data_IF_161399927122
#
_entry.id   IF_161399927122
#
_cell.length_a   1.000
_cell.length_b   1.000
_cell.length_c   1.000
_cell.angle_alpha   90.00
_cell.angle_beta   90.00
_cell.angle_gamma   90.00
#
_symmetry.space_group_name_H-M   'P 1'
#
loop_
_entity.id
_entity.type
_entity.pdbx_description
1 polymer ?
#
# COMPACT_ATOMS: atom_id res chain seq x y z
N UNK A 1 -5.70 -21.60 -11.03
CA UNK A 1 -5.60 -21.01 -9.60
C UNK A 1 -5.81 -19.31 -9.35
N UNK A 2 -6.76 -19.03 -9.28
CA UNK A 2 -7.38 -17.12 -9.65
C UNK A 2 -6.11 -16.49 -8.29
N UNK A 3 -5.80 -15.50 -9.50
CA UNK A 3 -5.00 -14.39 -9.00
C UNK A 3 -5.92 -13.04 -8.61
N UNK A 4 -7.20 -13.40 -7.97
CA UNK A 4 -8.48 -12.70 -7.27
C UNK A 4 -8.08 -11.94 -5.90
N UNK A 5 -7.58 -13.02 -5.15
CA UNK A 5 -6.95 -12.01 -3.96
C UNK A 5 -6.16 -11.68 -3.84
N UNK A 6 -5.58 -11.16 -4.54
CA UNK A 6 -4.42 -9.82 -4.80
C UNK A 6 -5.64 -8.34 -5.21
N UNK A 7 -6.63 -8.62 -6.10
CA UNK A 7 -7.02 -7.52 -6.51
C UNK A 7 -7.84 -6.97 -5.84
N UNK A 8 -8.75 -7.53 -5.08
CA UNK A 8 -9.30 -7.20 -3.84
C UNK A 8 -8.89 -6.62 -2.66
N UNK A 9 -7.21 -7.12 -2.37
CA UNK A 9 -6.43 -6.32 -1.20
C UNK A 9 -6.22 -5.15 -2.01
N UNK A 10 -5.99 -4.66 -3.06
CA UNK A 10 -5.92 -3.40 -4.08
C UNK A 10 -6.66 -2.66 -3.91
N UNK A 11 -7.47 -3.01 -3.57
CA UNK A 11 -8.76 -1.94 -3.99
C UNK A 11 -9.29 -1.61 -2.29
N UNK A 12 -9.28 -2.47 -1.52
CA UNK A 12 -9.02 -1.94 -0.42
C UNK A 12 -8.67 -1.35 0.29
N UNK A 13 -6.95 -1.43 -0.04
CA UNK A 13 -5.93 -0.42 0.35
C UNK A 13 -6.43 0.70 -0.59
N UNK A 14 -6.22 1.10 -1.46
CA UNK A 14 -6.69 2.21 -1.62
C UNK A 14 -7.92 3.17 -1.58
N UNK A 15 -8.57 2.43 -1.01
CA UNK A 15 -9.98 3.23 -0.38
C UNK A 15 -9.66 3.31 1.19
N UNK A 16 -9.15 2.65 1.81
CA UNK A 16 -8.56 3.09 3.27
C UNK A 16 -7.35 3.89 3.12
N UNK A 17 -6.72 4.48 2.12
CA UNK A 17 -5.29 5.06 2.17
C UNK A 17 -5.83 6.79 1.58
N UNK A 18 -7.10 6.57 1.29
CA UNK A 18 -7.85 8.13 1.12
C UNK A 18 -8.41 8.48 2.59
N UNK A 19 -8.15 7.95 3.44
CA UNK A 19 -8.62 8.05 4.72
C UNK A 19 -7.63 8.78 6.15
N UNK A 20 -6.33 8.78 5.69
CA UNK A 20 -5.57 9.40 6.60
C UNK A 20 -4.97 8.53 7.53
N UNK A 21 -4.91 7.16 7.15
CA UNK A 21 -4.11 6.21 8.02
C UNK A 21 -3.21 6.04 8.17
N UNK A 22 -2.36 5.46 9.23
CA UNK A 22 -0.79 5.18 9.25
C UNK A 22 -0.80 3.81 8.51
N UNK A 23 0.51 3.33 8.09
CA UNK A 23 0.56 1.86 7.68
C UNK A 23 0.11 1.17 8.43
N UNK A 24 0.54 1.61 10.01
CA UNK A 24 0.40 0.23 10.68
C UNK A 24 -1.76 -0.21 11.10
N UNK A 25 -2.11 1.22 11.00
CA UNK A 25 -3.59 1.14 10.91
C UNK A 25 -4.33 0.68 9.97
N UNK A 26 -3.39 0.97 8.58
CA UNK A 26 -3.89 0.44 6.92
C UNK A 26 -3.77 -1.20 6.92
N UNK A 27 -2.92 -1.58 7.37
CA UNK A 27 -2.21 -3.57 7.67
C UNK A 27 -3.56 -3.92 8.51
N UNK A 28 -3.79 -3.33 9.98
CA UNK A 28 -4.76 -3.90 10.62
C UNK A 28 -6.06 -3.68 10.12
N UNK A 29 -7.07 -3.07 9.43
CA UNK A 29 -8.01 -2.68 8.86
C UNK A 29 -7.91 -3.17 7.48
N UNK A 30 -7.20 -3.61 7.02
CA UNK A 30 -6.86 -4.84 5.81
C UNK A 30 -6.73 -6.31 6.26
N UNK A 31 -7.06 -6.21 6.88
CA UNK A 31 -6.62 -7.48 7.69
C UNK A 31 -8.00 -8.01 8.51
N UNK A 32 -8.78 -6.92 8.55
CA UNK A 32 -10.02 -7.21 9.55
C UNK A 32 -10.90 -7.49 7.91
N UNK A 33 -10.61 -7.28 7.12
CA UNK A 33 -11.33 -7.32 5.77
C UNK A 33 -10.93 -8.38 4.86
N UNK A 34 -9.58 -8.60 5.32
CA UNK A 34 -9.30 -9.99 4.27
C UNK A 34 -8.63 -11.03 5.80
N UNK A 35 -9.44 -12.00 6.10
CA UNK A 35 -9.06 -12.44 7.29
C UNK A 35 -8.13 -13.49 6.58
N UNK A 36 -7.70 -14.27 5.29
CA UNK A 36 -7.11 -14.96 4.72
C UNK A 36 -5.58 -14.66 4.13
N UNK A 37 -5.47 -12.95 4.58
CA UNK A 37 -4.53 -12.42 3.83
C UNK A 37 -3.24 -12.63 5.04
N UNK A 38 -2.00 -12.68 4.47
CA UNK A 38 -1.06 -12.38 4.89
C UNK A 38 -0.34 -11.33 4.69
N UNK A 39 0.52 -10.79 5.82
CA UNK A 39 0.91 -9.34 5.69
C UNK A 39 1.96 -9.22 4.59
N UNK A 40 2.55 -10.50 3.69
CA UNK A 40 3.28 -10.48 2.72
C UNK A 40 2.30 -9.91 1.63
N UNK A 41 1.40 -10.78 1.43
CA UNK A 41 0.40 -9.73 0.44
C UNK A 41 -0.43 -8.89 0.48
N UNK A 42 -0.43 -8.00 1.54
CA UNK A 42 -0.65 -6.59 1.72
C UNK A 42 0.40 -5.76 1.40
N UNK A 43 1.78 -5.86 1.60
CA UNK A 43 2.43 -5.36 1.65
C UNK A 43 3.21 -5.19 0.05
N UNK A 44 3.19 -6.54 -0.26
CA UNK A 44 3.07 -6.67 -2.25
C UNK A 44 2.16 -5.88 -3.05
N UNK A 45 0.46 -5.85 -2.23
CA UNK A 45 -0.77 -5.24 -2.73
C UNK A 45 -0.32 -3.96 -2.47
N UNK A 46 0.37 -3.46 -1.98
CA UNK A 46 0.11 -1.73 -1.26
C UNK A 46 1.41 -0.94 -2.39
N UNK A 47 3.00 -2.46 -2.61
CA UNK A 47 3.70 -1.52 -3.61
C UNK A 47 3.11 -1.98 -4.95
N UNK A 48 2.23 -2.76 -5.86
CA UNK A 48 1.82 -2.50 -6.75
C UNK A 48 0.98 -1.34 -7.05
N UNK A 49 -0.02 -0.83 -5.91
CA UNK A 49 -0.40 0.24 -5.74
C UNK A 49 0.04 1.55 -6.09
N UNK A 50 1.38 1.62 -5.39
CA UNK A 50 2.35 2.46 -5.64
C UNK A 50 2.64 2.45 -6.90
N UNK A 51 3.03 1.75 -7.66
CA UNK A 51 3.79 1.74 -9.10
C UNK A 51 2.94 2.51 -10.21
N UNK A 52 1.53 1.25 -9.90
CA UNK A 52 0.10 2.02 -10.56
C UNK A 52 -0.07 3.42 -10.64
N UNK A 53 0.20 3.98 -8.86
CA UNK A 53 -0.16 5.38 -8.54
C UNK A 53 0.82 6.40 -9.37
N UNK A 54 2.07 5.79 -9.90
CA UNK A 54 3.31 6.36 -9.97
C UNK A 54 3.20 6.49 -11.41
N UNK A 55 2.80 5.38 -12.54
CA UNK A 55 2.30 5.68 -13.33
C UNK A 55 1.60 5.96 -14.02
N UNK A 56 0.47 6.21 -13.14
CA UNK A 56 -0.98 7.50 -13.77
C UNK A 56 -0.73 8.44 -13.33
N UNK A 57 -0.16 8.82 -12.36
CA UNK A 57 0.29 10.48 -11.63
C UNK A 57 2.12 10.94 -11.32
N UNK A 58 3.05 10.90 -12.34
CA UNK A 58 4.27 10.76 -12.05
C UNK A 58 4.62 11.50 -11.11
N UNK A 59 3.75 13.24 -10.82
CA UNK A 59 3.61 14.06 -9.86
C UNK A 59 3.82 14.19 -8.52
N UNK A 60 2.96 13.14 -8.36
CA UNK A 60 2.68 12.15 -6.87
C UNK A 60 3.69 11.08 -6.62
N UNK A 61 4.30 10.22 -7.43
CA UNK A 61 5.29 9.33 -7.35
C UNK A 61 6.54 10.23 -6.59
N UNK A 62 7.04 11.37 -6.73
CA UNK A 62 7.93 12.17 -6.50
C UNK A 62 7.69 12.82 -4.94
N UNK A 63 6.62 12.77 -4.14
CA UNK A 63 5.69 12.84 -2.95
C UNK A 63 6.43 11.64 -1.58
N UNK A 64 6.25 10.37 -2.89
CA UNK A 64 6.41 9.03 -1.87
C UNK A 64 7.51 8.63 -2.14
N UNK A 65 8.34 9.45 -2.93
CA UNK A 65 9.79 9.13 -3.33
C UNK A 65 10.69 9.95 -2.03
N UNK A 66 9.99 10.96 -1.49
CA UNK A 66 10.80 11.71 -0.89
C UNK A 66 10.53 10.98 0.90
N UNK A 67 9.12 10.73 0.65
CA UNK A 67 8.86 10.02 2.26
C UNK A 67 9.51 8.95 2.50
N UNK A 68 10.05 8.11 1.26
CA UNK A 68 11.40 6.98 1.23
C UNK A 68 12.68 7.21 1.71
N UNK A 69 13.28 8.44 1.41
CA UNK A 69 14.54 9.12 1.32
C UNK A 69 14.87 9.57 2.41
N UNK A 70 13.43 10.02 3.27
CA UNK A 70 13.33 10.76 4.52
C UNK A 70 13.57 9.35 5.84
N UNK A 71 12.97 8.25 5.06
CA UNK A 71 12.71 7.36 6.17
C UNK A 71 14.48 6.63 6.20
N UNK A 72 15.06 6.80 5.37
CA UNK A 72 16.76 6.02 4.83
C UNK A 72 17.71 6.76 6.06
N UNK A 73 17.26 7.78 5.80
CA UNK A 73 18.05 9.07 6.72
C UNK A 73 18.11 8.78 8.39
N UNK A 74 17.25 8.14 8.86
CA UNK A 74 16.49 8.10 9.92
C UNK A 74 17.44 6.99 10.75
N UNK A 75 18.04 6.24 10.05
CA UNK A 75 18.44 5.00 10.35
C UNK A 75 20.41 5.29 10.52
N UNK A 76 20.48 6.33 10.24
CA UNK A 76 21.84 6.39 10.54
C UNK A 76 22.46 7.48 11.52
#
# INVERSE_FOLDING_TARGET
MSNDSQSDIGATLRRLAQTSHTPKQLLRATLERHPGAKKKDIAHAAFRLMIETAERAPDRAVVLHEVALSTRAVED
#
